data_IF_849835196105
#
_entry.id   IF_849835196105
#
_cell.length_a   1.000
_cell.length_b   1.000
_cell.length_c   1.000
_cell.angle_alpha   90.00
_cell.angle_beta   90.00
_cell.angle_gamma   90.00
#
_symmetry.space_group_name_H-M   'P 1'
#
loop_
_entity.id
_entity.type
_entity.pdbx_description
1 polymer ?
#
# COMPACT_ATOMS: atom_id res chain seq x y z
N UNK A 1 -9.42 -37.85 42.08
CA UNK A 1 -8.04 -38.44 42.07
C UNK A 1 -7.88 -39.66 40.43
N UNK A 2 -7.02 -39.24 39.67
CA UNK A 2 -6.58 -40.53 38.79
C UNK A 2 -6.65 -40.05 37.47
N UNK A 3 -5.87 -39.00 37.19
CA UNK A 3 -5.78 -38.52 35.64
C UNK A 3 -4.93 -39.77 35.18
N UNK A 4 -5.33 -40.58 34.03
CA UNK A 4 -4.64 -41.28 33.21
C UNK A 4 -4.24 -40.55 32.00
N UNK A 5 -2.49 -40.27 31.43
CA UNK A 5 -2.11 -39.59 30.26
C UNK A 5 -1.81 -41.21 29.42
N UNK A 6 -2.62 -41.09 27.98
CA UNK A 6 -1.87 -41.97 27.40
C UNK A 6 -1.34 -41.21 26.25
N UNK A 7 0.09 -42.38 26.59
CA UNK A 7 1.46 -41.77 25.84
C UNK A 7 1.39 -43.00 24.41
N UNK A 8 1.77 -42.22 23.63
CA UNK A 8 1.73 -42.96 21.71
C UNK A 8 3.08 -43.02 22.12
N UNK A 9 4.29 -43.84 21.77
CA UNK A 9 5.04 -44.11 21.52
C UNK A 9 6.12 -44.46 20.26
N UNK A 10 6.52 -43.35 20.09
CA UNK A 10 7.32 -43.21 18.63
C UNK A 10 7.73 -44.10 17.98
N UNK A 11 7.90 -44.71 17.34
CA UNK A 11 8.88 -46.02 16.41
C UNK A 11 10.04 -45.22 16.68
N UNK A 12 10.70 -46.46 17.16
CA UNK A 12 12.39 -46.34 16.94
C UNK A 12 13.55 -45.49 15.84
N UNK A 13 12.73 -45.49 14.35
CA UNK A 13 13.01 -45.35 13.36
C UNK A 13 12.36 -43.77 13.50
N UNK A 14 11.35 -43.18 13.96
CA UNK A 14 10.80 -41.97 14.12
C UNK A 14 11.94 -41.15 15.47
N UNK A 15 12.32 -41.95 16.13
CA UNK A 15 13.35 -41.04 17.12
C UNK A 15 14.52 -40.73 16.68
N UNK A 16 14.72 -41.80 15.76
CA UNK A 16 16.15 -41.86 15.06
C UNK A 16 16.32 -40.52 13.93
N UNK A 17 15.45 -40.68 13.39
CA UNK A 17 15.15 -39.02 12.86
C UNK A 17 14.59 -37.67 13.18
N UNK A 18 14.10 -37.86 14.21
CA UNK A 18 14.07 -36.47 15.36
C UNK A 18 15.60 -36.50 15.81
N UNK A 19 16.25 -37.16 16.19
CA UNK A 19 17.54 -37.33 16.51
C UNK A 19 18.85 -36.57 15.60
N UNK A 20 18.47 -36.90 14.47
CA UNK A 20 19.11 -36.51 13.58
C UNK A 20 18.96 -35.22 13.00
N UNK A 21 17.43 -34.69 13.16
CA UNK A 21 16.87 -33.49 12.51
C UNK A 21 17.74 -32.50 13.83
N UNK A 22 17.18 -33.07 15.12
CA UNK A 22 18.12 -32.42 16.37
C UNK A 22 19.35 -32.15 15.93
N UNK A 23 20.49 -32.70 15.35
CA UNK A 23 21.42 -32.90 15.65
C UNK A 23 21.94 -32.20 14.18
N UNK A 24 21.33 -32.10 12.88
CA UNK A 24 21.49 -31.26 12.14
C UNK A 24 21.19 -29.34 12.30
N UNK A 25 20.23 -29.27 13.04
CA UNK A 25 20.05 -27.95 13.47
C UNK A 25 21.00 -27.63 14.90
N UNK A 26 21.08 -28.09 15.66
CA UNK A 26 22.40 -27.91 15.93
C UNK A 26 23.94 -27.46 16.00
N UNK A 27 24.08 -28.46 14.63
CA UNK A 27 25.24 -28.44 13.99
C UNK A 27 25.41 -27.38 13.08
N UNK A 28 23.92 -26.62 12.69
CA UNK A 28 24.18 -25.43 11.89
C UNK A 28 23.86 -24.24 12.91
N UNK A 29 23.34 -24.08 14.31
CA UNK A 29 23.24 -23.12 15.22
C UNK A 29 24.62 -23.02 15.48
N UNK A 30 25.32 -23.84 15.70
CA UNK A 30 26.93 -23.71 16.04
C UNK A 30 27.95 -23.09 15.12
N UNK A 31 27.56 -23.56 14.02
CA UNK A 31 28.45 -23.09 12.87
C UNK A 31 27.87 -21.68 12.71
N UNK A 32 26.86 -21.06 12.88
CA UNK A 32 26.06 -19.84 12.90
C UNK A 32 26.55 -18.86 14.07
N UNK A 33 26.61 -19.31 15.47
CA UNK A 33 27.57 -18.70 16.45
C UNK A 33 28.92 -18.90 16.42
N UNK A 34 30.00 -19.72 15.95
CA UNK A 34 31.33 -19.77 15.86
C UNK A 34 31.46 -18.62 14.47
N UNK A 35 30.51 -18.89 13.42
CA UNK A 35 30.91 -17.42 12.36
C UNK A 35 30.53 -16.07 13.06
N UNK A 36 29.41 -15.58 13.49
CA UNK A 36 29.68 -14.87 15.13
C UNK A 36 30.37 -13.94 15.78
N UNK A 37 31.00 -15.14 16.00
CA UNK A 37 32.51 -14.75 17.40
C UNK A 37 33.39 -15.12 16.46
N UNK A 38 33.62 -15.25 15.05
CA UNK A 38 34.59 -14.73 14.49
C UNK A 38 34.40 -13.59 13.57
N UNK A 39 33.13 -12.72 13.84
CA UNK A 39 33.17 -11.46 13.22
C UNK A 39 33.71 -10.55 14.45
N UNK A 40 33.08 -10.93 15.63
CA UNK A 40 33.12 -10.58 16.73
C UNK A 40 34.64 -10.16 17.63
N UNK A 41 35.34 -11.22 17.12
CA UNK A 41 36.91 -11.48 17.33
C UNK A 41 37.77 -10.75 16.44
N UNK A 42 37.25 -10.38 14.89
CA UNK A 42 37.86 -9.77 14.30
C UNK A 42 36.96 -8.51 14.15
N UNK A 43 36.36 -7.98 14.70
CA UNK A 43 35.82 -6.88 15.56
C UNK A 43 36.80 -6.18 16.64
N UNK A 44 37.31 -7.31 17.62
CA UNK A 44 38.19 -7.02 18.57
C UNK A 44 39.16 -6.73 18.56
N UNK A 45 40.39 -7.42 17.45
CA UNK A 45 41.89 -7.79 17.38
C UNK A 45 41.77 -6.18 16.28
N UNK A 46 41.02 -5.75 15.36
CA UNK A 46 41.19 -3.76 15.34
C UNK A 46 41.42 -2.90 16.61
N UNK A 47 42.10 -3.34 17.24
CA UNK A 47 42.78 -2.17 18.06
C UNK A 47 42.55 -0.34 17.29
N UNK A 48 42.17 0.35 17.91
CA UNK A 48 42.15 1.43 17.05
C UNK A 48 43.87 2.31 17.32
N UNK A 49 43.76 2.03 15.54
CA UNK A 49 44.94 2.76 15.24
C UNK A 49 44.53 4.14 15.66
N UNK A 50 45.23 5.11 16.25
CA UNK A 50 45.46 6.28 16.62
C UNK A 50 45.77 7.29 14.83
N UNK A 51 45.24 6.78 14.14
CA UNK A 51 44.91 7.51 12.61
C UNK A 51 44.15 9.17 13.59
N UNK A 52 45.44 10.05 13.58
CA UNK A 52 45.02 11.05 13.76
C UNK A 52 43.67 11.28 13.37
N UNK A 53 42.43 12.01 13.78
CA UNK A 53 40.81 11.98 13.46
C UNK A 53 41.04 13.25 12.52
N UNK A 54 41.23 12.74 11.13
CA UNK A 54 40.41 13.54 10.45
C UNK A 54 39.32 13.42 10.48
N UNK A 55 39.23 14.43 10.50
CA UNK A 55 37.26 14.84 10.83
C UNK A 55 37.33 15.34 9.54
N UNK A 56 36.41 13.63 9.51
CA UNK A 56 35.56 13.92 8.39
C UNK A 56 35.18 14.98 8.34
N UNK A 57 35.44 16.38 8.48
CA UNK A 57 34.77 17.68 8.17
C UNK A 57 33.31 17.61 7.04
N UNK A 58 32.55 17.37 7.66
CA UNK A 58 31.45 17.26 6.73
C UNK A 58 31.67 18.57 5.83
N UNK A 59 32.13 18.61 4.29
CA UNK A 59 32.92 19.95 3.96
C UNK A 59 31.47 21.14 4.02
N UNK A 60 31.93 22.09 4.75
CA UNK A 60 30.28 22.75 4.92
C UNK A 60 29.73 23.14 3.42
N UNK A 61 28.55 22.41 3.36
CA UNK A 61 28.16 22.95 1.81
C UNK A 61 27.80 24.46 1.33
N UNK A 62 28.39 24.73 0.88
CA UNK A 62 28.39 26.04 0.00
C UNK A 62 27.15 26.56 -0.48
N UNK A 63 26.72 27.23 0.79
CA UNK A 63 24.88 27.84 0.10
C UNK A 63 25.18 29.02 -0.84
N UNK A 64 24.10 29.65 -1.84
CA UNK A 64 24.12 30.79 -2.31
C UNK A 64 23.81 31.86 -1.12
N UNK A 65 24.52 32.76 -1.38
CA UNK A 65 24.46 33.68 -0.08
C UNK A 65 24.32 35.52 -1.09
N UNK A 66 23.93 35.06 -2.50
CA UNK A 66 23.94 36.35 -3.02
C UNK A 66 22.24 36.44 -2.84
N UNK A 67 21.65 37.84 -2.40
CA UNK A 67 20.43 38.28 -1.98
C UNK A 67 19.51 38.34 -3.10
N UNK A 68 19.39 37.16 -4.01
CA UNK A 68 18.07 36.88 -5.23
C UNK A 68 17.07 36.75 -4.64
N UNK A 69 15.85 37.67 -4.75
CA UNK A 69 14.24 37.67 -4.57
C UNK A 69 13.83 36.74 -5.10
N UNK A 70 12.94 36.15 -4.57
CA UNK A 70 12.20 35.09 -4.71
C UNK A 70 11.55 35.35 -6.48
N UNK A 71 11.67 34.63 -7.27
CA UNK A 71 11.34 34.59 -8.57
C UNK A 71 12.39 35.03 -9.58
N UNK A 72 13.24 35.70 -9.59
CA UNK A 72 14.48 36.53 -9.79
C UNK A 72 15.30 35.89 -10.55
N UNK A 73 15.76 36.06 -11.95
CA UNK A 73 16.87 35.17 -12.46
C UNK A 73 18.07 35.44 -11.14
N UNK A 74 18.66 33.95 -10.46
CA UNK A 74 19.46 33.75 -10.08
C UNK A 74 21.33 34.70 -10.47
N UNK A 75 21.84 35.16 -9.81
CA UNK A 75 22.37 36.13 -9.73
C UNK A 75 23.80 35.04 -10.14
N UNK A 76 24.64 35.32 -11.60
CA UNK A 76 25.67 34.35 -11.82
C UNK A 76 27.08 35.45 -11.83
N UNK A 77 27.19 36.30 -11.08
CA UNK A 77 28.44 36.88 -11.36
C UNK A 77 29.29 36.58 -9.96
N UNK A 78 28.61 36.15 -8.90
CA UNK A 78 29.29 35.68 -7.69
C UNK A 78 30.26 34.98 -7.54
N UNK A 79 31.50 34.85 -6.89
CA UNK A 79 32.50 34.13 -6.54
C UNK A 79 31.60 32.63 -6.62
N UNK A 80 32.19 31.68 -7.80
CA UNK A 80 31.60 30.27 -8.02
C UNK A 80 32.45 29.55 -6.31
N UNK A 81 31.38 28.27 -5.66
CA UNK A 81 32.12 27.47 -5.02
C UNK A 81 33.11 26.41 -5.46
N UNK A 82 34.51 26.41 -4.63
CA UNK A 82 35.36 25.72 -5.38
C UNK A 82 35.01 24.04 -5.67
N UNK A 83 33.87 23.89 -5.25
CA UNK A 83 33.31 22.52 -5.81
C UNK A 83 32.02 22.21 -5.80
N UNK A 84 31.43 21.14 -6.79
CA UNK A 84 29.98 21.67 -6.62
C UNK A 84 28.68 21.42 -5.55
N UNK A 85 28.36 22.65 -5.16
CA UNK A 85 27.42 22.14 -4.18
C UNK A 85 25.65 22.07 -5.05
N UNK A 86 24.83 20.84 -4.91
CA UNK A 86 23.61 21.23 -5.28
C UNK A 86 22.94 22.77 -4.71
N UNK A 87 22.51 22.30 -3.62
CA UNK A 87 21.50 23.28 -2.72
C UNK A 87 22.05 24.91 -3.39
N UNK A 88 23.68 25.30 -3.54
CA UNK A 88 24.15 26.34 -4.56
C UNK A 88 23.45 26.60 -5.52
N UNK A 89 23.32 25.56 -6.74
CA UNK A 89 23.36 25.68 -7.77
C UNK A 89 21.88 25.65 -7.98
N UNK A 90 20.80 24.87 -7.56
CA UNK A 90 19.63 24.77 -7.69
C UNK A 90 18.59 26.24 -6.72
N UNK A 91 19.74 26.53 -6.19
CA UNK A 91 18.64 27.66 -5.21
C UNK A 91 18.44 29.22 -6.40
N UNK A 92 17.60 29.62 -5.88
CA UNK A 92 16.39 30.74 -6.44
C UNK A 92 16.31 30.10 -8.62
N UNK A 93 16.51 28.81 -8.78
CA UNK A 93 16.21 28.40 -10.47
C UNK A 93 14.77 28.25 -10.44
N UNK A 94 14.03 27.08 -9.46
CA UNK A 94 12.65 26.75 -9.22
C UNK A 94 11.54 27.86 -9.44
N UNK A 95 11.57 28.97 -8.63
CA UNK A 95 10.97 30.08 -8.53
C UNK A 95 10.86 31.10 -9.92
N UNK A 96 12.00 30.41 -10.30
CA UNK A 96 12.18 31.55 -11.79
C UNK A 96 11.76 30.90 -12.84
N UNK A 97 11.98 29.80 -13.26
CA UNK A 97 11.21 28.77 -14.00
C UNK A 97 9.81 29.15 -13.63
N UNK A 98 9.12 28.93 -13.06
CA UNK A 98 7.65 28.97 -12.34
C UNK A 98 7.17 30.54 -12.34
N UNK A 99 7.79 31.55 -12.28
CA UNK A 99 7.34 32.87 -12.63
C UNK A 99 7.53 33.08 -14.11
N UNK A 100 8.31 32.70 -14.76
CA UNK A 100 8.61 32.78 -16.43
C UNK A 100 7.92 32.13 -17.13
N UNK A 101 6.88 31.03 -16.58
CA UNK A 101 6.24 30.02 -16.85
C UNK A 101 6.86 29.38 -18.00
N UNK A 102 7.97 28.92 -17.85
CA UNK A 102 8.37 28.19 -18.61
C UNK A 102 8.20 26.88 -18.96
N UNK A 103 7.37 26.21 -18.06
CA UNK A 103 6.71 24.58 -17.61
C UNK A 103 5.66 25.02 -18.81
N UNK A 104 4.69 26.19 -18.80
CA UNK A 104 3.04 26.29 -19.44
C UNK A 104 3.85 25.97 -21.29
N UNK A 105 2.50 25.05 -21.35
CA UNK A 105 2.61 24.67 -23.10
C UNK A 105 2.26 26.03 -24.18
N UNK A 106 1.89 27.05 -23.02
CA UNK A 106 1.98 28.42 -23.85
C UNK A 106 3.24 29.17 -23.94
N UNK A 107 4.55 28.82 -23.59
CA UNK A 107 5.67 28.85 -23.81
C UNK A 107 6.15 28.82 -24.76
N UNK A 108 6.52 30.42 -25.23
CA UNK A 108 7.38 30.31 -26.87
C UNK A 108 6.20 29.95 -27.68
N UNK A 109 4.74 29.36 -27.59
CA UNK A 109 3.98 28.84 -28.31
C UNK A 109 2.07 29.26 -28.37
N UNK A 110 1.54 30.24 -29.40
CA UNK A 110 0.10 30.39 -29.03
C UNK A 110 -0.74 29.06 -29.72
N UNK A 111 -1.36 28.53 -28.73
CA UNK A 111 -2.02 27.46 -28.42
C UNK A 111 -3.22 27.56 -29.15
N UNK A 112 -3.71 28.80 -29.78
CA UNK A 112 -4.81 28.77 -31.01
C UNK A 112 -4.11 28.35 -32.30
N UNK A 113 -2.60 27.89 -32.56
CA UNK A 113 -1.80 27.73 -33.85
C UNK A 113 -1.80 25.80 -33.58
N UNK A 114 -1.75 25.28 -34.33
CA UNK A 114 -0.98 24.26 -34.35
C UNK A 114 0.56 23.75 -34.15
N UNK A 115 1.17 23.43 -33.64
CA UNK A 115 2.62 23.52 -33.42
C UNK A 115 2.84 22.10 -34.29
N UNK A 116 3.49 22.12 -35.67
CA UNK A 116 4.20 21.36 -36.77
C UNK A 116 5.15 20.45 -35.79
N UNK A 117 5.42 20.59 -34.94
CA UNK A 117 5.85 19.91 -34.79
C UNK A 117 5.47 18.83 -33.25
N UNK A 118 4.29 19.11 -33.24
CA UNK A 118 3.62 18.15 -32.36
C UNK A 118 2.73 18.65 -31.09
N UNK A 119 2.43 18.02 -30.56
CA UNK A 119 2.12 18.18 -29.11
C UNK A 119 2.40 16.64 -28.02
N UNK A 120 2.69 16.59 -26.83
CA UNK A 120 2.84 15.75 -26.20
C UNK A 120 2.10 15.89 -24.62
N UNK A 121 1.48 15.23 -24.35
CA UNK A 121 0.65 15.43 -23.02
C UNK A 121 1.14 14.57 -22.06
N UNK A 122 1.45 14.64 -21.05
CA UNK A 122 1.24 13.48 -19.70
C UNK A 122 1.04 14.26 -18.47
N UNK A 123 0.26 12.99 -18.02
CA UNK A 123 -0.06 13.55 -16.26
C UNK A 123 0.38 12.97 -15.09
N UNK A 124 1.03 13.82 -14.01
CA UNK A 124 1.35 12.97 -13.27
C UNK A 124 0.90 11.80 -12.87
N UNK A 125 0.87 10.43 -12.61
CA UNK A 125 -0.24 9.77 -11.62
C UNK A 125 -0.17 10.19 -10.41
N UNK A 126 -1.29 10.81 -10.12
CA UNK A 126 -1.58 11.73 -8.68
C UNK A 126 -1.23 11.08 -7.32
N UNK A 127 -0.04 11.35 -6.93
CA UNK A 127 0.18 10.87 -5.56
C UNK A 127 -1.04 11.29 -3.91
N UNK A 128 -0.93 10.12 -3.83
CA UNK A 128 -1.96 10.00 -2.51
C UNK A 128 -1.78 10.95 -1.53
N UNK A 129 -3.07 11.69 -1.28
CA UNK A 129 -2.55 12.65 -0.04
C UNK A 129 -2.43 12.20 0.79
N UNK A 130 -2.06 10.69 1.46
CA UNK A 130 -1.73 10.14 2.86
C UNK A 130 0.20 10.49 3.99
N UNK A 131 0.59 11.30 2.93
CA UNK A 131 1.67 11.82 3.73
C UNK A 131 2.82 12.26 2.70
N UNK A 132 4.27 12.07 2.78
CA UNK A 132 4.99 12.62 2.34
C UNK A 132 5.76 11.83 1.40
N UNK A 133 6.44 12.22 0.07
CA UNK A 133 6.60 11.28 -1.63
C UNK A 133 7.90 10.78 -1.01
N UNK A 134 7.81 9.42 -1.52
CA UNK A 134 9.04 8.65 -0.87
C UNK A 134 10.22 8.44 -2.24
N UNK A 135 10.96 7.73 -2.02
CA UNK A 135 11.51 7.02 -3.29
C UNK A 135 11.12 6.64 -4.93
N UNK A 136 10.08 5.66 -4.64
CA UNK A 136 9.13 5.60 -5.74
C UNK A 136 8.77 6.72 -6.21
N UNK A 137 8.14 7.42 -5.43
CA UNK A 137 7.60 9.01 -6.50
C UNK A 137 8.47 9.42 -7.35
N UNK A 138 10.00 9.59 -6.63
CA UNK A 138 11.17 10.66 -7.33
C UNK A 138 11.82 10.38 -8.44
N UNK A 139 11.70 8.71 -8.42
CA UNK A 139 11.63 7.46 -9.52
C UNK A 139 10.98 7.73 -10.98
N UNK A 140 9.62 7.51 -10.45
CA UNK A 140 8.50 7.50 -11.53
C UNK A 140 8.63 9.02 -12.15
N UNK A 141 8.50 10.14 -11.19
CA UNK A 141 8.77 11.79 -11.68
C UNK A 141 10.06 12.36 -12.49
N UNK A 142 11.22 11.55 -12.06
CA UNK A 142 12.25 11.85 -12.38
C UNK A 142 12.24 11.43 -13.89
N UNK A 143 11.44 10.06 -14.23
CA UNK A 143 11.67 9.28 -15.38
C UNK A 143 10.31 10.22 -16.22
N UNK A 144 9.17 10.83 -15.90
CA UNK A 144 8.33 11.04 -16.58
C UNK A 144 8.86 13.08 -16.73
N UNK A 145 9.09 13.80 -16.36
CA UNK A 145 9.95 14.80 -16.38
C UNK A 145 10.99 15.08 -17.68
N UNK A 146 12.13 14.20 -17.27
CA UNK A 146 13.19 13.83 -18.50
C UNK A 146 12.50 13.55 -19.66
N UNK A 147 11.41 12.98 -19.89
CA UNK A 147 10.41 12.30 -21.10
C UNK A 147 9.95 13.81 -21.51
N UNK A 148 9.23 14.64 -20.75
CA UNK A 148 9.18 15.75 -21.20
C UNK A 148 9.88 16.74 -21.12
N UNK A 149 10.72 17.22 -20.83
CA UNK A 149 12.18 18.22 -21.37
C UNK A 149 12.34 17.49 -22.44
N UNK A 150 12.70 16.52 -22.98
CA UNK A 150 13.20 16.03 -23.91
C UNK A 150 12.07 16.29 -24.93
N UNK A 151 11.01 16.37 -24.88
CA UNK A 151 10.01 16.42 -25.81
C UNK A 151 9.87 18.10 -26.03
N UNK A 152 10.03 18.73 -24.78
CA UNK A 152 9.69 20.20 -25.09
C UNK A 152 11.48 20.76 -25.94
N UNK A 153 12.24 20.21 -25.70
CA UNK A 153 13.63 20.26 -26.56
C UNK A 153 14.01 19.95 -27.68
N UNK A 154 12.42 19.25 -28.31
CA UNK A 154 12.56 18.65 -29.60
C UNK A 154 11.19 19.91 -30.42
N UNK A 155 11.33 20.60 -29.56
CA UNK A 155 10.26 22.24 -29.93
C UNK A 155 9.00 21.59 -30.05
N UNK A 156 8.02 20.38 -29.44
CA UNK A 156 6.74 20.35 -29.10
C UNK A 156 6.28 21.14 -28.07
N UNK A 157 4.51 20.96 -28.39
CA UNK A 157 3.89 21.52 -27.22
C UNK A 157 3.78 20.95 -26.20
N UNK A 158 4.88 21.52 -25.43
CA UNK A 158 4.43 20.07 -23.98
C UNK A 158 3.85 20.71 -22.76
N UNK A 159 2.49 19.29 -22.61
CA UNK A 159 1.58 19.55 -21.30
C UNK A 159 2.09 18.59 -20.37
N UNK A 160 3.03 19.34 -18.91
CA UNK A 160 3.30 17.92 -18.15
C UNK A 160 2.07 18.09 -16.90
N UNK A 161 0.99 17.64 -16.36
CA UNK A 161 0.52 17.90 -15.33
C UNK A 161 0.26 17.74 -14.68
N UNK A 162 0.85 18.22 -12.92
CA UNK A 162 0.56 17.84 -11.74
C UNK A 162 -0.89 17.62 -11.41
N UNK A 163 -0.94 16.47 -10.30
CA UNK A 163 -2.24 16.83 -9.32
C UNK A 163 -1.99 15.81 -8.11
N UNK A 164 -3.16 15.70 -7.71
CA UNK A 164 -3.06 14.73 -6.35
C UNK A 164 -3.97 14.34 -6.11
N UNK A 165 -4.14 12.80 -5.75
CA UNK A 165 -5.88 11.50 -5.40
C UNK A 165 -5.80 11.91 -3.79
N UNK A 166 -7.44 12.06 -3.97
CA UNK A 166 -8.07 12.22 -2.27
C UNK A 166 -7.89 10.65 -1.96
N UNK A 167 -7.48 9.68 -2.75
CA UNK A 167 -7.10 8.22 -2.35
C UNK A 167 -8.58 7.83 -1.40
N UNK A 168 -9.71 8.07 -0.81
CA UNK A 168 -10.69 7.53 -0.42
C UNK A 168 -10.37 6.90 0.73
N UNK A 169 -10.30 5.41 0.92
CA UNK A 169 -10.16 4.33 1.82
C UNK A 169 -8.85 4.96 2.86
N UNK A 170 -7.63 4.99 1.77
CA UNK A 170 -6.56 5.10 2.08
C UNK A 170 -6.01 6.53 3.17
N UNK A 171 -6.52 7.79 2.33
CA UNK A 171 -6.73 9.16 3.68
C UNK A 171 -7.90 8.64 4.63
N UNK A 172 -9.26 7.75 4.64
CA UNK A 172 -9.72 7.95 5.45
C UNK A 172 -9.01 7.03 7.08
N UNK A 173 -8.63 6.38 6.42
CA UNK A 173 -7.58 5.04 7.58
C UNK A 173 -6.66 6.26 7.82
N UNK A 174 -5.71 6.89 7.49
CA UNK A 174 -4.22 7.60 7.73
C UNK A 174 -5.36 8.71 8.73
N UNK A 175 -6.28 9.57 8.34
CA UNK A 175 -7.02 10.53 9.59
C UNK A 175 -7.36 10.06 10.87
N UNK A 176 -8.28 8.93 10.42
CA UNK A 176 -8.67 7.95 11.66
C UNK A 176 -7.45 7.50 12.72
N UNK A 177 -6.36 7.20 12.43
CA UNK A 177 -5.36 7.15 13.22
C UNK A 177 -4.92 8.26 13.79
N UNK A 178 -4.66 9.22 12.92
CA UNK A 178 -4.85 10.56 13.36
C UNK A 178 -5.24 11.25 14.35
N UNK A 179 -6.81 11.42 14.11
CA UNK A 179 -7.90 11.43 15.63
C UNK A 179 -7.55 10.57 16.92
N UNK A 180 -7.38 9.24 16.29
CA UNK A 180 -7.19 8.24 17.88
C UNK A 180 -5.73 8.35 18.43
N UNK A 181 -4.66 8.95 17.69
CA UNK A 181 -3.66 9.01 18.17
C UNK A 181 -3.12 10.76 19.00
N UNK A 182 -3.89 11.75 18.50
CA UNK A 182 -3.98 12.94 18.97
C UNK A 182 -5.38 13.39 20.13
N UNK A 183 -6.50 12.83 19.55
CA UNK A 183 -7.53 13.05 20.31
C UNK A 183 -8.16 12.08 21.07
N UNK A 184 -7.73 10.51 20.85
CA UNK A 184 -8.31 9.96 21.21
C UNK A 184 -9.95 9.17 20.97
N UNK A 185 -10.35 10.12 19.48
CA UNK A 185 -11.73 9.90 19.14
C UNK A 185 -11.40 9.29 17.85
N UNK A 186 -12.41 8.19 17.82
CA UNK A 186 -13.02 7.51 16.27
C UNK A 186 -14.15 9.03 15.88
N UNK A 187 -13.99 8.14 13.89
CA UNK A 187 -14.50 8.62 13.50
C UNK A 187 -16.08 8.66 13.46
N UNK A 188 -16.81 8.06 14.54
CA UNK A 188 -18.05 8.03 14.97
C UNK A 188 -18.43 9.16 15.89
N UNK A 189 -17.19 9.30 16.94
CA UNK A 189 -17.49 10.43 17.78
C UNK A 189 -17.45 11.42 17.59
N UNK A 190 -17.19 11.94 16.15
CA UNK A 190 -16.90 13.28 15.28
C UNK A 190 -17.94 13.79 14.44
N UNK A 191 -18.64 12.29 14.17
CA UNK A 191 -19.58 12.86 13.28
C UNK A 191 -19.31 12.70 11.27
N UNK A 192 -19.70 12.77 10.45
CA UNK A 192 -19.89 12.57 9.27
C UNK A 192 -19.25 14.00 9.13
N UNK A 193 -19.81 14.99 9.14
CA UNK A 193 -19.16 16.27 9.06
C UNK A 193 -18.38 16.95 9.40
N UNK A 194 -18.16 16.62 10.81
CA UNK A 194 -16.54 16.67 11.49
C UNK A 194 -15.47 16.09 11.11
N UNK A 195 -15.78 14.71 10.94
CA UNK A 195 -14.77 14.47 10.10
C UNK A 195 -14.30 14.38 8.24
N UNK A 196 -15.07 15.09 7.49
CA UNK A 196 -15.06 15.41 6.27
C UNK A 196 -14.46 16.30 6.94
N UNK A 197 -14.12 18.09 7.31
CA UNK A 197 -13.51 18.18 7.89
C UNK A 197 -11.96 18.26 8.46
N UNK A 198 -12.05 17.44 8.69
CA UNK A 198 -10.66 16.88 9.18
C UNK A 198 -9.74 16.23 8.20
N UNK A 199 -10.36 15.68 7.22
CA UNK A 199 -9.98 14.78 5.54
C UNK A 199 -9.80 16.40 4.76
N UNK A 200 -10.47 17.42 4.98
CA UNK A 200 -9.77 18.37 4.33
C UNK A 200 -8.76 19.34 4.91
N UNK A 201 -8.53 19.54 6.12
CA UNK A 201 -7.85 19.94 7.35
C UNK A 201 -6.42 19.09 6.88
N UNK A 202 -6.22 17.71 6.47
CA UNK A 202 -5.43 16.65 6.49
C UNK A 202 -5.08 17.13 5.01
N UNK A 203 -5.95 17.62 4.11
CA UNK A 203 -5.64 17.84 2.63
C UNK A 203 -4.50 19.07 2.10
N UNK A 204 -5.05 19.93 3.31
CA UNK A 204 -4.45 21.63 3.04
C UNK A 204 -2.95 21.36 3.66
N UNK A 205 -2.76 20.52 5.14
CA UNK A 205 -1.44 20.36 5.65
C UNK A 205 -0.56 19.04 4.63
N UNK A 206 -0.92 18.52 4.08
CA UNK A 206 -0.59 17.18 3.02
C UNK A 206 -0.21 17.93 1.50
N UNK A 207 -1.70 18.22 0.94
CA UNK A 207 -1.00 18.71 -0.55
C UNK A 207 -0.01 19.67 -0.55
N UNK A 208 -0.13 20.70 0.39
CA UNK A 208 1.31 21.31 -0.07
C UNK A 208 2.56 20.57 0.37
N UNK A 209 2.84 20.09 0.91
CA UNK A 209 4.10 19.00 1.07
C UNK A 209 4.00 18.12 -0.21
N UNK A 210 3.40 17.39 -0.33
CA UNK A 210 3.55 16.92 -1.75
C UNK A 210 3.81 18.11 -3.10
N UNK A 211 3.51 19.07 -3.16
CA UNK A 211 3.72 20.02 -4.45
C UNK A 211 5.09 20.49 -3.58
N UNK A 212 5.52 21.06 -2.56
CA UNK A 212 6.42 21.35 -2.71
C UNK A 212 8.08 20.48 -2.76
N UNK A 213 7.86 18.73 -2.28
CA UNK A 213 8.62 18.05 -2.92
C UNK A 213 8.71 18.07 -4.17
N UNK A 214 7.75 18.20 -4.93
CA UNK A 214 7.70 17.97 -6.39
C UNK A 214 8.91 19.66 -7.28
N UNK A 215 8.93 20.40 -6.82
CA UNK A 215 9.28 21.59 -6.55
C UNK A 215 10.51 21.59 -6.41
N UNK A 216 11.15 20.87 -5.47
CA UNK A 216 12.09 20.61 -4.83
C UNK A 216 13.20 19.52 -5.93
N UNK A 217 12.24 18.79 -6.37
CA UNK A 217 13.21 17.55 -7.59
C UNK A 217 12.87 18.39 -8.77
N UNK A 218 12.65 19.44 -9.05
CA UNK A 218 12.55 20.56 -10.05
C UNK A 218 11.58 19.45 -11.09
N UNK A 219 10.94 18.89 -10.77
CA UNK A 219 9.52 18.78 -11.82
C UNK A 219 9.05 19.82 -12.71
N UNK A 220 9.35 19.78 -14.15
CA UNK A 220 8.58 20.87 -14.93
C UNK A 220 7.41 20.80 -15.64
N UNK A 221 6.52 20.74 -14.45
CA UNK A 221 4.85 20.73 -14.40
C UNK A 221 4.77 22.22 -14.62
N UNK A 222 3.02 22.14 -15.13
CA UNK A 222 2.17 23.22 -15.29
C UNK A 222 1.16 23.26 -13.96
N UNK A 223 1.97 23.94 -13.04
CA UNK A 223 1.41 24.20 -11.30
C UNK A 223 -0.57 25.31 -11.84
N UNK A 224 -0.16 25.61 -12.76
CA UNK A 224 -2.16 26.73 -13.15
C UNK A 224 -3.04 25.63 -13.27
N UNK A 225 -2.43 24.49 -13.58
CA UNK A 225 -3.48 23.56 -14.12
C UNK A 225 -3.16 22.59 -13.12
N UNK A 226 -2.84 22.64 -11.26
CA UNK A 226 -2.76 21.71 -10.55
C UNK A 226 -4.35 20.67 -10.38
N UNK A 227 -4.72 19.64 -10.51
CA UNK A 227 -5.67 19.24 -9.91
C UNK A 227 -5.72 18.34 -8.76
N UNK A 228 -6.85 18.54 -8.21
CA UNK A 228 -7.39 17.44 -7.17
C UNK A 228 -8.30 16.96 -7.33
N UNK A 229 -8.30 15.23 -7.30
CA UNK A 229 -9.62 14.81 -7.72
C UNK A 229 -11.16 15.04 -7.15
N UNK A 230 -11.27 15.46 -6.24
CA UNK A 230 -12.85 16.07 -5.65
C UNK A 230 -13.15 17.39 -6.13
N UNK A 231 -11.57 17.95 -6.85
CA UNK A 231 -12.26 19.06 -6.83
C UNK A 231 -13.51 19.71 -8.24
N UNK A 232 -14.68 20.31 -8.26
CA UNK A 232 -15.50 20.12 -8.94
C UNK A 232 -15.73 19.94 -10.23
N UNK A 233 -13.96 20.61 -11.10
CA UNK A 233 -14.24 20.25 -12.34
C UNK A 233 -14.31 18.82 -13.05
N UNK A 234 -13.65 17.69 -11.72
CA UNK A 234 -13.19 16.41 -11.98
C UNK A 234 -14.44 15.66 -11.21
N UNK A 235 -14.95 16.30 -10.05
CA UNK A 235 -16.08 15.34 -9.53
C UNK A 235 -16.88 15.44 -11.38
N UNK A 236 -17.56 16.35 -11.47
CA UNK A 236 -17.95 16.84 -12.79
C UNK A 236 -18.17 15.53 -13.84
N UNK A 237 -16.85 15.52 -14.00
CA UNK A 237 -16.02 14.52 -15.44
C UNK A 237 -16.27 12.89 -14.53
N UNK A 238 -16.47 13.05 -13.47
CA UNK A 238 -16.50 11.60 -12.63
C UNK A 238 -18.26 11.73 -12.86
N UNK A 239 -18.79 12.09 -12.30
CA UNK A 239 -20.26 11.87 -12.41
C UNK A 239 -20.67 11.78 -13.85
N UNK A 240 -20.64 12.49 -14.85
CA UNK A 240 -21.10 12.34 -16.30
C UNK A 240 -20.00 10.83 -16.82
N UNK A 241 -18.86 10.43 -16.50
CA UNK A 241 -18.64 9.07 -17.06
C UNK A 241 -19.66 8.16 -16.20
N UNK A 242 -20.07 8.11 -14.59
CA UNK A 242 -21.23 7.46 -14.57
C UNK A 242 -22.47 7.33 -15.15
N UNK A 243 -22.85 7.92 -14.82
CA UNK A 243 -24.18 8.26 -16.01
C UNK A 243 -24.12 7.65 -17.45
N UNK A 244 -23.30 8.43 -18.21
CA UNK A 244 -23.03 7.14 -19.52
C UNK A 244 -22.87 6.08 -19.17
N UNK A 245 -22.08 5.40 -18.11
CA UNK A 245 -21.91 3.91 -18.16
C UNK A 245 -23.45 3.65 -17.50
N UNK A 246 -24.38 4.44 -16.86
CA UNK A 246 -25.20 3.86 -16.16
C UNK A 246 -26.42 3.62 -17.38
N UNK A 247 -26.57 4.95 -18.21
CA UNK A 247 -27.21 4.54 -19.62
C UNK A 247 -27.07 3.50 -20.47
N UNK A 248 -25.91 3.33 -20.74
CA UNK A 248 -25.23 2.01 -21.49
C UNK A 248 -25.81 0.50 -20.91
N UNK A 249 -25.98 0.50 -19.66
CA UNK A 249 -26.46 -0.83 -19.11
C UNK A 249 -24.80 -1.28 -18.44
N UNK A 250 -23.76 -1.19 -18.17
CA UNK A 250 -22.33 -0.92 -17.83
C UNK A 250 -22.83 -0.59 -16.57
N UNK A 251 -22.69 -0.07 -15.70
CA UNK A 251 -23.37 0.41 -14.41
C UNK A 251 -24.19 -0.17 -14.00
N UNK A 252 -24.77 -1.35 -13.16
CA UNK A 252 -25.93 -1.50 -12.85
C UNK A 252 -26.15 -2.10 -11.23
N UNK A 253 -27.22 -2.01 -10.74
CA UNK A 253 -27.48 -2.07 -9.01
C UNK A 253 -27.88 -3.64 -8.94
N UNK A 254 -27.33 -4.77 -7.95
CA UNK A 254 -27.85 -5.92 -8.37
C UNK A 254 -27.18 -6.42 -6.54
N UNK A 255 -27.79 -7.15 -5.91
CA UNK A 255 -27.32 -8.17 -4.69
C UNK A 255 -26.44 -9.54 -4.70
N UNK A 256 -25.06 -8.93 -4.84
CA UNK A 256 -24.00 -10.24 -5.07
C UNK A 256 -22.86 -10.38 -4.10
N UNK A 257 -22.28 -11.48 -3.83
CA UNK A 257 -21.28 -11.65 -3.01
C UNK A 257 -20.40 -10.53 -3.53
N UNK A 258 -19.47 -9.99 -1.87
CA UNK A 258 -18.74 -8.49 -2.28
C UNK A 258 -17.74 -8.91 -0.77
N UNK A 259 -16.25 -8.66 -1.25
CA UNK A 259 -15.55 -8.77 -0.17
C UNK A 259 -16.03 -7.43 0.88
N UNK A 260 -16.49 -7.74 1.77
CA UNK A 260 -16.43 -6.66 2.89
C UNK A 260 -15.50 -7.09 3.66
N UNK A 261 -14.73 -5.53 3.98
CA UNK A 261 -14.27 -5.53 5.29
C UNK A 261 -14.80 -4.94 6.78
N UNK A 262 -14.91 -5.78 7.30
CA UNK A 262 -15.29 -5.36 9.25
C UNK A 262 -14.69 -4.14 9.94
N UNK A 263 -13.80 -3.87 9.33
CA UNK A 263 -13.00 -2.79 10.23
C UNK A 263 -12.99 -1.73 9.39
N UNK A 264 -13.16 -1.42 8.01
CA UNK A 264 -13.67 -0.42 6.87
C UNK A 264 -14.93 -0.31 7.36
N UNK A 265 -15.87 -1.31 7.58
CA UNK A 265 -17.59 -1.18 7.40
C UNK A 265 -17.86 -0.91 6.06
N UNK A 266 -16.98 -1.25 5.00
CA UNK A 266 -17.02 -0.97 3.71
C UNK A 266 -17.08 -2.26 2.43
N UNK A 267 -17.85 -2.33 1.51
CA UNK A 267 -16.83 -3.61 0.47
C UNK A 267 -16.19 -2.91 -0.03
N UNK A 268 -14.80 -3.53 -0.44
CA UNK A 268 -13.88 -3.62 -1.77
C UNK A 268 -13.57 -4.38 -2.63
N UNK A 269 -13.27 -3.96 -3.57
CA UNK A 269 -12.94 -4.97 -4.94
C UNK A 269 -11.89 -5.74 -4.88
N UNK A 270 -11.99 -6.60 -5.86
CA UNK A 270 -10.92 -7.55 -6.05
C UNK A 270 -9.56 -7.23 -5.77
N UNK A 271 -9.25 -6.36 -6.26
CA UNK A 271 -7.78 -5.55 -6.24
C UNK A 271 -7.43 -5.38 -5.48
N UNK A 272 -8.32 -5.08 -4.52
CA UNK A 272 -7.65 -4.11 -3.11
C UNK A 272 -7.68 -5.50 -1.95
N UNK A 273 -8.07 -6.64 -2.65
CA UNK A 273 -7.61 -7.88 -1.75
C UNK A 273 -6.11 -8.46 -1.54
N UNK A 274 -5.57 -8.32 -0.36
CA UNK A 274 -4.65 -9.27 -0.61
C UNK A 274 -4.32 -10.47 0.27
N UNK A 275 -3.88 -11.92 -0.91
CA UNK A 275 -4.26 -12.93 -0.19
C UNK A 275 -3.23 -13.46 0.54
N UNK A 276 -2.84 -14.04 1.78
CA UNK A 276 -2.31 -14.24 2.74
C UNK A 276 -2.59 -16.10 2.67
N UNK A 277 -1.63 -16.76 2.22
CA UNK A 277 -1.44 -17.99 2.09
C UNK A 277 -1.02 -18.55 4.02
N UNK A 278 -1.68 -19.61 4.35
CA UNK A 278 -1.28 -20.43 5.57
C UNK A 278 -1.30 -21.59 5.37
N UNK A 279 -0.09 -22.20 5.87
CA UNK A 279 0.22 -23.82 5.84
C UNK A 279 -0.49 -24.59 7.01
N UNK A 280 -0.95 -24.13 8.00
CA UNK A 280 -1.61 -24.39 9.48
C UNK A 280 -1.95 -23.77 10.28
N UNK A 281 -2.47 -24.48 11.72
CA UNK A 281 -2.95 -23.36 12.42
C UNK A 281 -1.97 -22.56 13.54
N UNK A 282 -2.35 -20.87 12.85
CA UNK A 282 -1.47 -19.87 13.12
C UNK A 282 -2.80 -19.00 13.77
N UNK A 283 -2.28 -18.20 14.98
CA UNK A 283 -2.92 -17.18 15.79
C UNK A 283 -2.45 -15.69 14.78
N UNK A 284 -3.41 -15.25 14.02
CA UNK A 284 -3.16 -13.69 13.86
C UNK A 284 -3.69 -12.68 14.13
N UNK A 285 -3.46 -11.21 14.55
CA UNK A 285 -3.70 -10.43 15.00
C UNK A 285 -5.10 -9.95 14.06
N UNK A 286 -6.16 -9.61 14.11
CA UNK A 286 -6.95 -8.99 12.88
C UNK A 286 -7.95 -7.88 13.25
N UNK A 287 -7.87 -6.65 12.82
CA UNK A 287 -8.13 -5.62 12.96
C UNK A 287 -9.48 -5.24 13.56
N UNK A 288 -9.89 -4.71 14.67
CA UNK A 288 -10.90 -4.45 15.34
C UNK A 288 -11.28 -6.33 16.30
N UNK A 289 -10.15 -6.90 16.39
CA UNK A 289 -10.30 -8.09 18.08
C UNK A 289 -9.10 -7.59 19.07
N UNK A 290 -9.61 -7.82 20.10
CA UNK A 290 -8.65 -7.98 21.23
C UNK A 290 -7.28 -9.01 21.12
N UNK A 291 -7.92 -9.79 21.34
CA UNK A 291 -6.99 -11.16 20.87
C UNK A 291 -6.55 -11.48 19.58
N UNK A 292 -5.87 -12.52 19.12
CA UNK A 292 -5.49 -12.96 17.89
C UNK A 292 -6.59 -14.38 17.64
N UNK A 293 -6.74 -13.91 16.50
CA UNK A 293 -7.98 -14.61 15.92
C UNK A 293 -7.43 -15.97 15.02
N UNK A 294 -8.02 -17.46 15.50
CA UNK A 294 -6.87 -18.63 14.98
C UNK A 294 -8.11 -18.67 13.85
N UNK A 295 -6.82 -19.39 12.69
CA UNK A 295 -7.01 -19.22 11.17
C UNK A 295 -5.91 -21.17 11.01
N UNK A 296 -6.34 -21.39 9.60
CA UNK A 296 -5.82 -22.44 9.40
C UNK A 296 -5.86 -23.61 10.23
N UNK A 297 -7.41 -23.93 10.95
CA UNK A 297 -7.72 -25.09 11.42
C UNK A 297 -8.40 -25.74 10.49
N UNK A 298 -8.55 -26.82 10.30
CA UNK A 298 -9.68 -27.62 9.41
C UNK A 298 -10.42 -28.76 10.29
N UNK A 299 -11.61 -28.19 10.30
CA UNK A 299 -13.03 -28.99 11.70
C UNK A 299 -13.33 -29.59 10.80
N UNK A 300 -13.46 -30.92 11.20
CA UNK A 300 -14.70 -32.38 10.56
C UNK A 300 -16.13 -32.03 11.31
N UNK A 301 -16.91 -32.37 10.58
CA UNK A 301 -18.04 -31.96 11.44
C UNK A 301 -19.17 -32.85 10.54
N UNK A 302 -20.53 -33.58 11.56
CA UNK A 302 -21.09 -34.88 10.68
C UNK A 302 -22.58 -34.14 10.30
N UNK A 303 -23.48 -34.11 8.99
CA UNK A 303 -24.60 -33.79 8.98
C UNK A 303 -25.30 -35.33 9.59
N UNK A 304 -26.42 -35.28 9.97
CA UNK A 304 -27.42 -36.43 9.85
C UNK A 304 -28.12 -36.43 8.19
N UNK A 305 -28.67 -37.49 7.80
CA UNK A 305 -29.23 -37.95 6.76
C UNK A 305 -31.03 -38.33 7.00
N UNK A 306 -31.61 -37.67 6.22
CA UNK A 306 -32.86 -37.61 6.61
C UNK A 306 -33.42 -39.11 6.52
N UNK A 307 -34.57 -39.16 7.38
CA UNK A 307 -35.15 -40.57 8.07
C UNK A 307 -34.56 -41.52 8.96
N UNK A 308 -33.12 -40.96 8.85
CA UNK A 308 -32.48 -42.01 9.84
C UNK A 308 -32.73 -41.31 11.62
N UNK A 309 -33.39 -41.76 12.54
CA UNK A 309 -33.73 -41.71 13.85
C UNK A 309 -33.16 -42.42 15.01
N UNK A 310 -31.97 -42.10 14.87
CA UNK A 310 -31.55 -43.46 15.77
C UNK A 310 -29.75 -43.33 15.99
N UNK A 311 -29.43 -43.99 17.06
CA UNK A 311 -28.00 -44.30 17.22
C UNK A 311 -26.69 -44.58 16.19
N UNK A 312 -27.48 -45.48 15.40
CA UNK A 312 -26.83 -45.57 13.71
C UNK A 312 -27.42 -45.38 12.84
N UNK A 313 -27.79 -43.64 13.04
CA UNK A 313 -27.78 -42.42 11.83
C UNK A 313 -26.73 -42.78 10.81
N UNK A 314 -26.80 -42.75 9.61
CA UNK A 314 -25.81 -42.19 8.73
C UNK A 314 -25.57 -40.91 8.44
N UNK A 315 -24.48 -41.14 8.39
CA UNK A 315 -23.87 -39.13 8.51
C UNK A 315 -22.69 -39.21 7.71
N UNK A 316 -22.98 -37.77 7.23
CA UNK A 316 -22.04 -37.08 6.02
C UNK A 316 -20.79 -36.29 6.74
N UNK A 317 -19.88 -36.51 6.52
CA UNK A 317 -18.68 -35.59 7.25
C UNK A 317 -18.57 -34.22 6.34
N UNK A 318 -18.15 -33.49 7.02
CA UNK A 318 -17.71 -32.39 6.19
C UNK A 318 -16.69 -31.57 6.64
N UNK A 319 -15.50 -31.55 5.64
CA UNK A 319 -14.56 -30.43 6.71
C UNK A 319 -14.44 -29.17 6.22
N UNK A 320 -14.53 -28.24 6.61
CA UNK A 320 -14.47 -26.83 7.09
C UNK A 320 -13.62 -26.02 7.62
N UNK A 321 -13.17 -24.82 7.06
CA UNK A 321 -11.97 -23.84 8.12
C UNK A 321 -12.99 -23.32 8.33
N UNK A 322 -14.06 -22.58 8.32
CA UNK A 322 -14.89 -21.27 8.89
C UNK A 322 -16.27 -22.14 9.35
N UNK A 323 -15.83 -22.83 10.59
CA UNK A 323 -16.97 -23.55 11.28
C UNK A 323 -18.10 -23.01 11.52
N UNK A 324 -18.06 -21.45 12.22
CA UNK A 324 -19.26 -20.44 12.51
C UNK A 324 -20.05 -20.23 10.73
N UNK A 325 -19.82 -20.80 10.08
CA UNK A 325 -20.45 -20.60 8.42
C UNK A 325 -21.55 -21.88 8.31
N UNK A 326 -21.39 -22.91 9.36
CA UNK A 326 -22.26 -23.87 9.52
C UNK A 326 -23.87 -23.69 9.81
N UNK A 327 -24.20 -22.80 10.47
CA UNK A 327 -25.22 -22.33 10.59
C UNK A 327 -26.13 -21.29 9.26
N UNK A 328 -25.37 -21.48 8.21
CA UNK A 328 -25.87 -20.66 7.21
C UNK A 328 -25.85 -21.31 5.75
N UNK A 329 -25.66 -22.96 6.36
CA UNK A 329 -25.01 -24.01 5.11
C UNK A 329 -26.69 -24.20 4.63
N UNK A 330 -26.95 -24.03 3.23
CA UNK A 330 -28.40 -24.57 2.30
C UNK A 330 -28.24 -26.27 1.89
N UNK A 331 -26.93 -26.23 1.90
CA UNK A 331 -26.55 -27.54 0.71
C UNK A 331 -25.37 -28.42 1.29
N UNK A 332 -25.02 -29.79 1.09
CA UNK A 332 -23.95 -30.28 1.34
C UNK A 332 -23.81 -30.94 -0.67
N UNK A 333 -22.29 -30.45 -1.09
CA UNK A 333 -21.85 -30.33 -2.30
C UNK A 333 -21.48 -31.71 -2.70
N UNK A 334 -21.54 -32.31 -3.31
CA UNK A 334 -21.26 -33.86 -3.40
C UNK A 334 -20.53 -34.58 -5.14
N UNK A 335 -18.96 -34.21 -5.09
CA UNK A 335 -18.89 -34.99 -6.71
C UNK A 335 -19.52 -35.59 -7.19
N UNK A 336 -20.23 -35.70 -8.80
CA UNK A 336 -21.03 -35.75 -9.35
C UNK A 336 -20.92 -37.37 -10.03
N UNK A 337 -19.86 -37.89 -10.03
CA UNK A 337 -18.39 -39.58 -9.99
C UNK A 337 -18.26 -40.13 -8.69
N UNK A 338 -18.75 -39.29 -8.01
CA UNK A 338 -17.73 -39.65 -6.49
C UNK A 338 -18.94 -40.81 -6.08
N UNK A 339 -18.53 -42.20 -6.14
CA UNK A 339 -19.53 -43.55 -6.18
C UNK A 339 -19.94 -43.43 -4.27
N UNK A 340 -18.69 -43.04 -3.35
CA UNK A 340 -19.07 -43.22 -2.07
C UNK A 340 -20.45 -42.60 -1.60
N UNK A 341 -20.86 -41.77 -2.16
CA UNK A 341 -21.94 -40.65 -2.16
C UNK A 341 -23.31 -40.79 -2.57
N UNK A 342 -23.17 -41.42 -3.91
CA UNK A 342 -24.18 -41.87 -5.17
C UNK A 342 -25.55 -42.23 -4.35
N UNK A 343 -25.49 -43.12 -3.19
CA UNK A 343 -26.88 -42.99 -2.99
C UNK A 343 -27.43 -41.82 -1.80
N UNK A 344 -26.67 -40.70 -1.19
CA UNK A 344 -27.52 -39.56 -0.50
C UNK A 344 -27.26 -38.71 -1.31
N UNK A 345 -27.35 -38.54 -2.21
CA UNK A 345 -27.70 -37.60 -3.26
C UNK A 345 -29.80 -37.27 -3.00
N UNK A 346 -29.85 -36.02 -2.73
CA UNK A 346 -30.96 -35.62 -2.43
C UNK A 346 -31.73 -36.00 -0.74
N UNK A 347 -31.13 -36.67 -0.02
CA UNK A 347 -31.19 -37.31 0.89
C UNK A 347 -30.28 -36.72 2.64
N UNK A 348 -29.56 -35.57 2.09
CA UNK A 348 -29.37 -34.56 3.56
C UNK A 348 -29.90 -33.54 3.84
N UNK A 349 -29.93 -33.52 5.18
CA UNK A 349 -30.95 -32.20 5.73
C UNK A 349 -30.08 -31.59 6.57
N UNK A 350 -29.69 -30.00 6.03
CA UNK A 350 -29.07 -28.85 6.43
C UNK A 350 -29.86 -28.69 7.95
N UNK A 351 -28.89 -28.10 8.70
CA UNK A 351 -29.67 -27.26 10.00
C UNK A 351 -30.79 -26.23 9.86
N UNK A 352 -31.84 -26.43 9.79
CA UNK A 352 -33.01 -25.48 9.58
C UNK A 352 -33.13 -24.98 11.06
N UNK A 353 -32.58 -24.07 11.08
CA UNK A 353 -32.44 -22.94 12.35
C UNK A 353 -34.30 -22.54 12.45
#
# INVERSE_FOLDING_TARGET
MSDQQDSTNKTPAQLQKEAEKKAKQAAKLAKFQEKQKRIDEQKAVAKPKESKKKDEKVKPVTEYTANTKPGEKKNITCELPTAYSPKYVESAWYEFWEKEGLFKPEYNHDLSKPNPKGTFTIAIPPPNVTGTLHLGHALATSVEDTVSRYHRMKGKTVLFNPGCDHAGIATQVVVEKKLMREQNKSRHDVGREGFVEEVWKWKKEKGHVIYDQLRKMGAAVDWDRAVFTMDPKITRAVTEAFVLLHERGVIYRSTRLVNWSCMLRSAISDIEVDKKEITGRTLLPVPGYDEKVEFGVLVSFAYPIDGSDGEESERVIVATTRIETMLGDVAIAVHPEDDRYHHLIGKVRCLNL
#
